data_IF_410976497408
#
_entry.id   IF_410976497408
#
_cell.length_a   1.000
_cell.length_b   1.000
_cell.length_c   1.000
_cell.angle_alpha   90.00
_cell.angle_beta   90.00
_cell.angle_gamma   90.00
#
_symmetry.space_group_name_H-M   'P 1'
#
loop_
_entity.id
_entity.type
_entity.pdbx_description
1 polymer ?
#
# COMPACT_ATOMS: atom_id res chain seq x y z
N UNK A 1 59.74 -25.49 20.63
CA UNK A 1 58.44 -25.64 21.56
C UNK A 1 57.56 -25.93 20.43
N UNK A 2 56.79 -27.16 20.37
CA UNK A 2 56.07 -27.21 19.45
C UNK A 2 54.86 -27.18 19.52
N UNK A 3 54.58 -26.34 19.17
CA UNK A 3 52.89 -25.77 19.52
C UNK A 3 51.85 -26.93 18.95
N UNK A 4 50.65 -27.71 19.65
CA UNK A 4 50.22 -28.82 20.06
C UNK A 4 48.64 -27.58 18.93
N UNK A 5 48.45 -28.35 18.12
CA UNK A 5 47.37 -27.57 17.17
C UNK A 5 45.99 -28.70 17.79
N UNK A 6 45.57 -27.88 18.80
CA UNK A 6 44.33 -28.86 19.21
C UNK A 6 43.17 -29.26 18.07
N UNK A 7 42.78 -29.96 17.84
CA UNK A 7 41.66 -30.32 16.98
C UNK A 7 40.53 -30.10 17.43
N UNK A 8 39.55 -29.78 16.36
CA UNK A 8 37.67 -29.59 16.56
C UNK A 8 37.55 -31.30 16.71
N UNK A 9 37.05 -31.49 17.94
CA UNK A 9 35.78 -32.75 18.22
C UNK A 9 35.02 -32.64 17.08
N UNK A 10 34.57 -33.89 16.80
CA UNK A 10 33.42 -34.33 15.57
C UNK A 10 31.87 -33.55 16.46
N UNK A 11 32.12 -34.01 18.15
CA UNK A 11 30.42 -33.77 18.79
C UNK A 11 30.17 -32.00 18.46
N UNK A 12 31.56 -31.50 18.91
CA UNK A 12 31.66 -29.64 18.97
C UNK A 12 31.15 -29.70 17.28
N UNK A 13 31.33 -30.11 16.64
CA UNK A 13 30.77 -29.67 15.19
C UNK A 13 29.50 -30.29 15.36
N UNK A 14 29.00 -31.04 15.50
CA UNK A 14 27.51 -31.76 15.41
C UNK A 14 26.63 -30.91 16.26
N UNK A 15 26.94 -30.67 17.10
CA UNK A 15 26.65 -29.69 18.27
C UNK A 15 25.71 -27.86 17.06
N UNK A 16 27.12 -27.86 16.54
CA UNK A 16 26.67 -26.16 16.07
C UNK A 16 25.68 -26.66 14.83
N UNK A 17 26.19 -27.48 14.17
CA UNK A 17 25.33 -27.82 13.27
C UNK A 17 23.72 -28.16 13.37
N UNK A 18 23.19 -28.55 14.81
CA UNK A 18 22.06 -28.65 15.27
C UNK A 18 21.37 -27.30 16.11
N UNK A 19 21.86 -26.61 16.24
CA UNK A 19 21.93 -25.34 17.08
C UNK A 19 21.71 -24.13 15.56
N UNK A 20 22.10 -24.13 14.32
CA UNK A 20 21.92 -23.63 13.44
C UNK A 20 20.37 -24.36 12.82
N UNK A 21 20.45 -25.46 12.42
CA UNK A 21 19.18 -25.78 12.23
C UNK A 21 17.83 -25.59 12.89
N UNK A 22 17.81 -25.73 14.41
CA UNK A 22 16.91 -24.98 14.76
C UNK A 22 16.33 -23.55 14.37
N UNK A 23 17.40 -22.64 14.95
CA UNK A 23 17.69 -21.06 14.72
C UNK A 23 16.94 -21.46 13.21
N UNK A 24 17.59 -21.64 11.84
CA UNK A 24 16.99 -21.58 10.94
C UNK A 24 15.53 -21.73 11.31
N UNK A 25 14.98 -23.21 11.29
CA UNK A 25 13.52 -23.29 11.28
C UNK A 25 12.49 -22.16 12.52
N UNK A 26 13.29 -21.36 13.26
CA UNK A 26 12.40 -20.64 13.90
C UNK A 26 12.24 -19.35 12.80
N UNK A 27 13.26 -19.14 12.77
CA UNK A 27 13.27 -17.73 11.54
C UNK A 27 12.43 -17.88 10.51
N UNK A 28 12.72 -19.24 9.79
CA UNK A 28 12.36 -19.50 8.61
C UNK A 28 10.49 -18.73 8.38
N UNK A 29 10.50 -19.36 9.92
CA UNK A 29 8.44 -19.12 9.60
C UNK A 29 8.33 -17.88 10.34
N UNK A 30 9.43 -17.28 10.97
CA UNK A 30 9.18 -15.86 11.37
C UNK A 30 9.45 -14.54 10.33
N UNK A 31 9.77 -15.40 9.36
CA UNK A 31 10.56 -14.48 7.90
C UNK A 31 9.33 -13.83 7.38
N UNK A 32 8.26 -14.50 7.07
CA UNK A 32 6.99 -13.92 6.17
C UNK A 32 6.21 -13.61 6.96
N UNK A 33 5.64 -13.58 8.09
CA UNK A 33 5.22 -12.57 8.74
C UNK A 33 5.40 -11.06 8.51
N UNK A 34 6.74 -10.82 9.23
CA UNK A 34 7.88 -9.75 8.56
C UNK A 34 7.37 -9.05 7.51
N UNK A 35 7.98 -9.86 6.07
CA UNK A 35 7.69 -9.29 5.05
C UNK A 35 6.55 -8.95 4.54
N UNK A 36 5.05 -9.39 5.39
CA UNK A 36 3.60 -8.86 4.95
C UNK A 36 3.63 -7.82 5.50
N UNK A 37 4.11 -7.42 7.18
CA UNK A 37 4.25 -6.38 7.78
C UNK A 37 4.89 -4.88 7.02
N UNK A 38 5.87 -5.51 6.29
CA UNK A 38 6.70 -4.54 5.33
C UNK A 38 6.01 -3.87 4.61
N UNK A 39 5.49 -5.07 3.53
CA UNK A 39 4.53 -4.78 2.79
C UNK A 39 3.28 -3.83 2.72
N UNK A 40 2.59 -4.17 3.95
CA UNK A 40 1.77 -3.52 4.36
C UNK A 40 2.22 -2.08 4.93
N UNK A 41 3.07 -1.96 5.83
CA UNK A 41 3.46 -0.16 5.75
C UNK A 41 4.03 0.39 4.73
N UNK A 42 4.60 -0.36 3.71
CA UNK A 42 4.66 0.46 2.67
C UNK A 42 3.39 0.91 1.61
N UNK A 43 2.44 -0.02 1.54
CA UNK A 43 1.27 0.47 1.08
C UNK A 43 0.40 1.59 2.05
N UNK A 44 0.60 1.92 3.19
CA UNK A 44 0.38 2.78 4.47
C UNK A 44 1.07 3.89 4.41
N UNK A 45 2.49 4.02 3.90
CA UNK A 45 3.54 5.11 2.95
C UNK A 45 2.67 5.56 2.17
N UNK A 46 2.85 4.76 0.62
CA UNK A 46 2.53 5.29 -0.17
C UNK A 46 1.25 6.16 -0.74
N UNK A 47 -0.01 5.65 0.18
CA UNK A 47 -1.25 6.19 0.32
C UNK A 47 -0.74 7.77 0.84
N UNK A 48 0.33 7.89 1.99
CA UNK A 48 0.37 9.44 2.34
C UNK A 48 0.61 10.20 1.35
N UNK A 49 1.97 9.40 0.68
CA UNK A 49 2.72 10.17 -0.39
C UNK A 49 1.78 10.23 -1.23
N UNK A 50 1.01 9.52 -1.85
CA UNK A 50 0.01 9.67 -3.26
C UNK A 50 -1.00 10.97 -2.86
N UNK A 51 -1.45 10.64 -1.63
CA UNK A 51 -2.47 12.01 -0.96
C UNK A 51 -2.08 12.71 -1.17
N UNK A 52 -0.51 13.62 -0.55
CA UNK A 52 0.35 14.58 -0.55
C UNK A 52 0.21 15.31 -2.31
N UNK A 53 0.53 14.31 -3.18
CA UNK A 53 0.89 14.74 -4.38
C UNK A 53 -0.76 15.16 -5.08
N UNK A 54 -1.21 14.71 -4.63
CA UNK A 54 -2.79 15.14 -5.07
C UNK A 54 -3.36 16.29 -4.45
N UNK A 55 -2.89 16.28 -3.37
CA UNK A 55 -3.13 17.88 -2.73
C UNK A 55 -2.37 18.96 -3.43
N UNK A 56 -1.29 18.30 -3.27
CA UNK A 56 -0.26 19.36 -4.02
C UNK A 56 -0.95 19.85 -5.80
N UNK A 57 -1.40 18.93 -6.47
CA UNK A 57 -2.07 19.45 -7.95
C UNK A 57 -3.42 19.61 -7.97
N UNK A 58 -4.01 19.47 -6.69
CA UNK A 58 -5.12 20.42 -6.60
C UNK A 58 -5.22 21.52 -6.34
N UNK A 59 -3.79 22.26 -5.25
CA UNK A 59 -4.07 23.73 -5.32
C UNK A 59 -3.58 24.44 -6.86
N UNK A 60 -2.72 23.84 -7.84
CA UNK A 60 -2.48 24.45 -8.89
C UNK A 60 -3.73 23.99 -10.03
N UNK A 61 -4.05 23.31 -9.90
CA UNK A 61 -5.08 22.64 -11.17
C UNK A 61 -6.50 23.08 -10.69
N UNK A 62 -7.02 23.84 -9.19
CA UNK A 62 -7.90 23.57 -8.87
C UNK A 62 -8.90 22.31 -8.79
N UNK A 63 -8.42 21.52 -9.51
CA UNK A 63 -9.21 20.25 -9.29
C UNK A 63 -8.28 18.63 -9.30
N UNK A 64 -8.86 17.76 -8.73
CA UNK A 64 -7.92 16.96 -8.99
C UNK A 64 -7.78 15.85 -10.35
N UNK A 65 -6.93 15.34 -10.77
CA UNK A 65 -7.02 14.54 -11.79
C UNK A 65 -7.83 13.54 -12.35
N UNK A 66 -8.50 14.37 -13.69
CA UNK A 66 -9.72 13.48 -13.94
C UNK A 66 -9.29 12.07 -14.66
N UNK A 67 -9.94 11.12 -14.11
CA UNK A 67 -9.80 9.59 -14.98
C UNK A 67 -10.44 9.24 -16.19
N UNK A 68 -11.44 9.89 -17.22
CA UNK A 68 -12.53 10.29 -18.16
C UNK A 68 -13.37 9.17 -18.06
N UNK A 69 -13.81 9.37 -16.74
CA UNK A 69 -14.71 8.30 -16.07
C UNK A 69 -14.51 6.60 -16.05
N UNK A 70 -13.63 6.71 -16.26
CA UNK A 70 -12.93 5.40 -15.58
C UNK A 70 -12.27 5.24 -13.57
N UNK A 71 -11.32 4.45 -13.90
CA UNK A 71 -10.53 4.47 -12.68
C UNK A 71 -8.86 4.21 -13.14
N UNK A 72 -7.74 4.79 -12.57
CA UNK A 72 -6.30 3.72 -12.37
C UNK A 72 -5.97 2.41 -11.60
N UNK A 73 -5.33 2.12 -12.38
CA UNK A 73 -4.92 0.94 -11.69
C UNK A 73 -3.36 0.50 -11.78
N UNK A 74 -2.56 0.13 -10.64
CA UNK A 74 -1.12 0.05 -10.64
C UNK A 74 -0.90 -1.00 -11.43
N UNK A 75 -1.79 -1.84 -11.74
CA UNK A 75 -1.60 -2.84 -12.58
C UNK A 75 -1.91 -3.02 -14.15
N UNK A 76 -2.13 -2.04 -14.61
CA UNK A 76 -2.77 -1.34 -16.05
C UNK A 76 -1.88 -0.13 -16.25
N UNK A 77 -1.97 0.13 -18.02
CA UNK A 77 -1.19 1.10 -18.51
C UNK A 77 -2.04 2.45 -18.19
N UNK A 78 -3.09 2.42 -17.94
CA UNK A 78 -3.74 3.71 -17.37
C UNK A 78 -2.85 4.57 -16.07
N UNK A 79 -2.12 3.72 -15.53
CA UNK A 79 -1.66 4.13 -13.98
C UNK A 79 -0.27 5.67 -14.68
N UNK A 80 0.24 5.12 -15.77
CA UNK A 80 0.85 5.98 -16.74
C UNK A 80 0.70 7.36 -17.33
N UNK A 81 -0.95 7.55 -17.71
CA UNK A 81 -1.68 8.42 -17.77
C UNK A 81 -1.78 9.67 -16.39
N UNK A 82 -1.76 8.62 -15.06
CA UNK A 82 -2.05 9.30 -13.84
C UNK A 82 -0.40 9.26 -13.74
N UNK A 83 0.28 9.01 -13.63
CA UNK A 83 1.94 8.61 -13.02
C UNK A 83 2.03 10.26 -14.27
N UNK A 84 1.97 10.72 -15.07
CA UNK A 84 2.46 11.80 -16.01
C UNK A 84 1.64 13.37 -15.36
N UNK A 85 -0.08 12.99 -14.90
CA UNK A 85 -0.42 14.24 -14.43
C UNK A 85 0.73 14.62 -13.00
N UNK A 86 0.64 13.59 -12.27
CA UNK A 86 1.38 13.70 -10.82
C UNK A 86 2.79 14.33 -10.98
N UNK A 87 3.57 14.19 -12.10
CA UNK A 87 4.95 14.12 -12.33
C UNK A 87 5.44 15.34 -11.58
N UNK A 88 4.32 16.72 -11.67
CA UNK A 88 5.30 18.07 -10.86
C UNK A 88 5.16 17.48 -9.68
N UNK A 89 4.19 16.81 -8.94
CA UNK A 89 4.45 16.92 -7.95
C UNK A 89 4.99 15.76 -7.02
N UNK A 90 5.73 14.99 -7.23
CA UNK A 90 5.86 13.23 -7.22
C UNK A 90 7.03 12.66 -8.33
N UNK A 91 8.28 12.18 -8.03
CA UNK A 91 9.18 11.90 -9.11
C UNK A 91 8.62 10.69 -8.96
N UNK A 92 8.03 9.86 -8.96
CA UNK A 92 7.41 8.35 -9.71
C UNK A 92 6.20 8.11 -8.57
N UNK A 93 5.08 7.64 -9.06
CA UNK A 93 4.09 7.39 -8.67
C UNK A 93 4.00 6.31 -8.07
N UNK A 94 3.98 5.40 -6.50
CA UNK A 94 4.51 4.28 -6.01
C UNK A 94 3.32 2.91 -7.09
N UNK A 95 3.74 2.00 -7.11
CA UNK A 95 3.31 0.71 -7.21
C UNK A 95 3.36 -0.38 -5.67
N UNK A 96 2.15 -1.06 -6.25
CA UNK A 96 2.13 -2.09 -4.72
C UNK A 96 3.46 -2.97 -4.88
N UNK A 97 3.98 -3.27 -3.75
CA UNK A 97 4.98 -4.28 -3.40
C UNK A 97 5.01 -5.38 -4.57
N UNK A 98 3.80 -5.95 -4.43
CA UNK A 98 3.68 -7.56 -5.87
C UNK A 98 3.22 -7.16 -6.78
N UNK A 99 2.12 -6.34 -7.11
CA UNK A 99 1.62 -5.53 -8.21
C UNK A 99 1.18 -6.66 -8.81
N UNK A 100 -0.31 -7.55 -8.51
CA UNK A 100 -0.65 -8.31 -9.04
C UNK A 100 -2.31 -8.42 -9.05
N UNK A 101 -2.72 -9.68 -9.33
CA UNK A 101 -4.29 -9.35 -9.57
C UNK A 101 -4.97 -9.06 -8.13
N UNK A 102 -4.81 -9.27 -6.99
CA UNK A 102 -4.84 -9.05 -5.36
C UNK A 102 -4.30 -8.08 -5.38
N UNK A 103 -3.29 -7.42 -5.12
CA UNK A 103 -2.29 -6.57 -4.80
C UNK A 103 -2.12 -5.06 -5.45
N UNK A 104 -2.96 -3.88 -5.59
CA UNK A 104 -2.53 -3.14 -6.52
C UNK A 104 -3.16 -1.94 -5.85
N UNK A 105 -2.70 -0.77 -6.77
CA UNK A 105 -3.52 0.61 -6.12
C UNK A 105 -4.29 0.92 -7.00
N UNK A 106 -5.55 1.91 -6.77
CA UNK A 106 -6.77 2.44 -7.52
C UNK A 106 -6.87 3.68 -7.26
N UNK A 107 -6.78 4.87 -8.09
CA UNK A 107 -7.20 5.74 -7.86
C UNK A 107 -8.69 6.06 -8.46
N UNK A 108 -9.78 6.78 -8.10
CA UNK A 108 -11.05 6.78 -8.90
C UNK A 108 -11.51 8.69 -8.61
N UNK A 109 -12.08 9.41 -9.65
CA UNK A 109 -12.28 10.67 -9.33
C UNK A 109 -13.80 10.39 -9.78
N UNK A 110 -14.91 10.19 -9.14
CA UNK A 110 -15.86 10.29 -9.24
C UNK A 110 -16.68 11.10 -9.32
N UNK A 111 -17.92 11.67 -10.23
CA UNK A 111 -18.65 12.72 -9.88
C UNK A 111 -19.11 13.07 -8.82
N UNK A 112 -19.27 14.36 -8.32
CA UNK A 112 -20.16 14.67 -6.83
C UNK A 112 -21.16 14.03 -6.68
N UNK A 113 -22.51 13.37 -7.59
CA UNK A 113 -23.51 12.89 -6.95
C UNK A 113 -23.11 11.48 -7.33
N UNK A 114 -21.93 10.70 -7.67
CA UNK A 114 -22.06 9.47 -7.92
C UNK A 114 -21.57 8.96 -6.55
N UNK A 115 -21.78 7.73 -6.55
CA UNK A 115 -21.26 6.63 -5.47
C UNK A 115 -22.01 6.73 -3.87
N UNK A 116 -23.07 7.47 -4.22
CA UNK A 116 -23.77 7.83 -2.87
C UNK A 116 -23.64 8.82 -1.83
N UNK A 117 -22.89 9.49 -2.76
CA UNK A 117 -22.86 11.06 -2.29
C UNK A 117 -23.94 11.65 -3.15
N UNK A 118 -25.29 11.45 -3.23
CA UNK A 118 -26.22 11.95 -4.14
C UNK A 118 -27.07 13.12 -3.58
N UNK A 119 -26.29 13.83 -2.57
CA UNK A 119 -27.17 15.11 -1.69
C UNK A 119 -26.26 16.34 -2.76
N UNK A 120 -24.86 16.01 -3.53
CA UNK A 120 -24.63 17.12 -4.26
C UNK A 120 -23.67 18.07 -3.38
N UNK A 121 -24.01 18.12 -2.07
CA UNK A 121 -23.09 19.06 -0.71
C UNK A 121 -21.74 18.72 -0.82
N UNK A 122 -21.03 17.41 -1.59
CA UNK A 122 -19.80 17.70 -1.15
C UNK A 122 -18.96 17.83 -2.20
N UNK A 123 -19.42 18.75 -3.52
CA UNK A 123 -18.38 18.94 -4.82
C UNK A 123 -17.41 17.55 -5.11
N UNK A 124 -16.23 17.87 -6.13
CA UNK A 124 -15.65 16.88 -6.24
C UNK A 124 -14.72 16.22 -5.33
N UNK A 125 -14.33 15.12 -5.27
CA UNK A 125 -13.76 14.36 -4.76
C UNK A 125 -13.16 13.16 -5.50
N UNK A 126 -11.64 12.92 -4.77
CA UNK A 126 -11.20 11.51 -5.44
C UNK A 126 -11.63 10.05 -3.88
N UNK A 127 -11.58 9.37 -4.64
CA UNK A 127 -11.40 7.63 -3.81
C UNK A 127 -9.36 7.32 -4.07
N UNK A 128 -9.17 6.85 -3.32
CA UNK A 128 -7.76 5.84 -3.38
C UNK A 128 -8.07 4.73 -2.79
N UNK A 129 -7.93 3.33 -3.55
CA UNK A 129 -7.55 2.00 -2.60
C UNK A 129 -6.54 1.54 -3.15
N UNK A 130 -6.11 1.19 -1.49
CA UNK A 130 -5.12 0.12 -1.53
C UNK A 130 -5.63 -1.33 -1.10
N UNK A 131 -5.55 -2.25 -2.15
CA UNK A 131 -6.01 -3.50 -2.24
C UNK A 131 -4.87 -4.67 -1.30
N UNK A 132 -5.06 -5.54 -1.29
CA UNK A 132 -4.68 -6.43 -0.50
C UNK A 132 -3.78 -6.76 0.84
N UNK A 133 -3.83 -5.68 1.57
CA UNK A 133 -3.61 -5.88 3.21
C UNK A 133 -3.52 -7.26 3.36
N UNK A 134 -2.41 -7.61 3.73
CA UNK A 134 -1.84 -9.01 4.49
C UNK A 134 -2.42 -9.29 5.65
N UNK A 135 -2.50 -7.85 6.52
CA UNK A 135 -2.69 -8.37 7.88
C UNK A 135 -3.93 -7.30 8.04
N UNK A 136 -5.26 -7.71 8.40
CA UNK A 136 -6.35 -6.92 9.45
C UNK A 136 -5.52 -5.84 9.81
N UNK A 137 -5.00 -5.89 10.91
CA UNK A 137 -4.64 -5.24 11.41
C UNK A 137 -4.06 -3.99 10.88
N UNK A 138 -3.20 -3.67 10.11
CA UNK A 138 -2.71 -2.79 9.12
C UNK A 138 -3.57 -2.35 8.21
N UNK A 139 -4.93 -2.61 8.06
CA UNK A 139 -5.80 -1.50 7.07
C UNK A 139 -6.27 -0.28 7.79
N UNK A 140 -5.86 0.74 7.20
CA UNK A 140 -6.34 1.92 7.61
C UNK A 140 -7.92 1.86 7.86
N UNK A 141 -8.10 1.81 9.36
CA UNK A 141 -9.76 1.73 9.69
C UNK A 141 -10.97 2.88 9.27
N UNK A 142 -10.74 3.31 8.49
CA UNK A 142 -11.24 4.75 8.52
C UNK A 142 -10.81 5.38 7.13
N UNK A 143 -11.91 5.94 6.27
CA UNK A 143 -11.51 7.15 5.67
C UNK A 143 -11.53 8.41 6.14
N UNK A 144 -10.04 8.62 6.03
CA UNK A 144 -9.83 10.02 6.63
C UNK A 144 -10.20 11.34 6.65
N UNK A 145 -11.63 11.42 6.14
CA UNK A 145 -12.16 12.51 5.60
C UNK A 145 -14.03 12.53 5.96
N UNK A 146 -14.32 11.52 5.09
CA UNK A 146 -15.86 11.10 5.13
C UNK A 146 -16.97 10.02 4.71
N UNK A 147 -17.35 9.54 5.03
CA UNK A 147 -18.33 8.20 4.60
C UNK A 147 -19.92 8.81 3.44
N UNK A 148 -19.56 8.65 2.16
CA UNK A 148 -21.23 8.74 0.97
C UNK A 148 -21.68 7.34 1.98
N UNK A 149 -23.23 7.86 2.35
CA UNK A 149 -24.03 7.10 3.06
C UNK A 149 -24.11 5.83 2.41
N UNK A 150 -24.78 5.56 1.04
CA UNK A 150 -25.66 4.30 0.31
C UNK A 150 -24.11 3.96 -0.60
N UNK A 151 -22.86 4.48 -0.43
CA UNK A 151 -21.85 4.19 -1.28
C UNK A 151 -20.96 2.61 -0.79
N UNK A 152 -20.89 2.25 0.62
CA UNK A 152 -20.51 1.21 0.71
C UNK A 152 -18.89 1.04 0.66
N UNK A 153 -18.17 2.33 0.59
CA UNK A 153 -16.89 2.29 0.72
C UNK A 153 -16.35 1.84 2.14
N UNK A 154 -16.35 1.01 2.49
CA UNK A 154 -15.91 0.48 3.79
C UNK A 154 -14.67 -0.04 3.23
N UNK A 155 -13.41 0.22 3.88
CA UNK A 155 -12.45 -0.60 4.54
C UNK A 155 -12.72 -1.79 5.15
N UNK A 156 -12.49 -3.00 4.39
CA UNK A 156 -12.66 -4.15 4.44
C UNK A 156 -11.20 -4.92 5.55
N UNK A 157 -11.13 -5.85 5.90
CA UNK A 157 -10.04 -6.62 6.33
C UNK A 157 -8.42 -6.89 5.70
N UNK A 158 -9.38 -6.57 3.91
CA UNK A 158 -7.93 -6.52 2.83
C UNK A 158 -8.07 -5.14 2.83
N UNK A 159 -8.47 -4.28 2.34
CA UNK A 159 -8.69 -3.27 1.29
C UNK A 159 -8.84 -1.96 2.35
N UNK A 160 -7.95 -1.19 2.29
CA UNK A 160 -7.95 0.01 2.44
C UNK A 160 -8.16 1.18 1.54
N UNK A 161 -9.26 2.07 2.13
CA UNK A 161 -9.68 3.34 1.67
C UNK A 161 -9.73 4.66 2.26
N UNK A 162 -8.93 5.80 1.11
CA UNK A 162 -8.59 7.17 1.52
C UNK A 162 -9.95 7.48 0.61
N UNK A 163 -10.41 8.88 1.30
CA UNK A 163 -11.14 9.48 0.53
C UNK A 163 -10.40 11.00 0.98
N UNK A 164 -10.54 12.36 -0.03
CA UNK A 164 -10.53 13.49 0.31
C UNK A 164 -11.36 14.40 -0.38
N UNK A 165 -11.64 15.69 0.44
CA UNK A 165 -12.69 16.46 -0.10
C UNK A 165 -11.95 17.90 -0.97
N UNK A 166 -13.18 18.69 -1.44
CA UNK A 166 -12.70 19.92 -2.24
C UNK A 166 -13.22 20.81 -0.93
N UNK A 167 -12.22 21.38 0.14
CA UNK A 167 -12.43 23.06 0.36
C UNK A 167 -12.48 23.57 -0.51
#
# INVERSE_FOLDING_TARGET
MRKTVSGFTIVELLIVIVVIAILAAITAVAYNGIQARARDNRRSNDSTEIQKALELYKIDNNDYPTSGGGYYESTNTNWTTFATALKPYMSNLPVDPLNDANHYYRYIRPAGTSYGCSDGSRGNFYVLWFIGYEQAANVPSTSKSFICPSAGWISDATHGVWQAWQY
#
